data_IF_750332667239
#
_entry.id   IF_750332667239
#
_cell.length_a   1.000
_cell.length_b   1.000
_cell.length_c   1.000
_cell.angle_alpha   90.00
_cell.angle_beta   90.00
_cell.angle_gamma   90.00
#
_symmetry.space_group_name_H-M   'P 1'
#
loop_
_entity.id
_entity.type
_entity.pdbx_description
1 polymer ?
#
# COMPACT_ATOMS: atom_id res chain seq x y z
N UNK A 1 -51.74 3.49 -44.54
CA UNK A 1 -51.64 2.81 -42.76
C UNK A 1 -49.93 3.04 -42.66
N UNK A 2 -49.77 3.89 -41.77
CA UNK A 2 -48.20 4.35 -41.19
C UNK A 2 -48.29 3.31 -39.72
N UNK A 3 -47.39 2.40 -39.98
CA UNK A 3 -47.07 1.50 -38.34
C UNK A 3 -45.88 2.24 -37.57
N UNK A 4 -46.62 2.90 -36.67
CA UNK A 4 -45.69 3.20 -35.39
C UNK A 4 -44.84 2.33 -34.87
N UNK A 5 -43.48 2.46 -35.00
CA UNK A 5 -42.36 1.62 -33.93
C UNK A 5 -42.66 2.26 -32.54
N UNK A 6 -42.48 1.18 -32.15
CA UNK A 6 -42.53 1.63 -30.25
C UNK A 6 -41.11 1.96 -29.80
N UNK A 7 -40.30 3.07 -29.42
CA UNK A 7 -39.20 3.36 -28.77
C UNK A 7 -39.22 2.96 -27.78
N UNK A 8 -38.43 2.00 -27.28
CA UNK A 8 -37.79 1.17 -26.15
C UNK A 8 -36.91 2.16 -25.22
N UNK A 9 -37.63 2.72 -24.49
CA UNK A 9 -37.22 3.66 -23.60
C UNK A 9 -36.02 2.72 -22.63
N UNK A 10 -34.75 2.76 -22.81
CA UNK A 10 -34.18 1.78 -21.77
C UNK A 10 -34.04 2.97 -20.32
N UNK A 11 -34.56 2.59 -19.26
CA UNK A 11 -33.94 3.50 -17.97
C UNK A 11 -32.48 2.75 -17.77
N UNK A 12 -31.50 3.60 -17.74
CA UNK A 12 -30.24 3.65 -16.94
C UNK A 12 -30.48 3.60 -15.75
N UNK A 13 -30.71 2.76 -14.86
CA UNK A 13 -30.55 2.23 -13.81
C UNK A 13 -29.30 3.10 -13.16
N UNK A 14 -29.11 4.18 -12.85
CA UNK A 14 -27.59 4.51 -12.38
C UNK A 14 -27.94 3.92 -11.56
N UNK A 15 -26.38 3.06 -10.75
CA UNK A 15 -25.99 2.55 -9.69
C UNK A 15 -25.56 3.83 -9.33
N UNK A 16 -26.63 4.45 -7.91
CA UNK A 16 -25.56 5.29 -7.08
C UNK A 16 -25.00 4.23 -5.97
N UNK A 17 -23.69 4.67 -6.53
CA UNK A 17 -22.73 3.77 -5.61
C UNK A 17 -23.05 4.66 -3.52
N UNK A 18 -23.68 3.86 -2.96
CA UNK A 18 -23.69 4.41 -1.91
C UNK A 18 -22.13 4.78 -0.76
N UNK A 19 -21.74 5.71 -0.36
CA UNK A 19 -20.69 6.41 -0.01
C UNK A 19 -20.34 5.13 1.07
N UNK A 20 -19.39 4.54 1.34
CA UNK A 20 -19.28 3.50 2.19
C UNK A 20 -19.20 3.98 4.35
N UNK A 21 -19.58 3.69 4.68
CA UNK A 21 -20.37 3.57 6.27
C UNK A 21 -18.37 4.14 6.73
N UNK A 22 -18.30 4.53 7.30
CA UNK A 22 -17.39 4.86 8.80
C UNK A 22 -18.06 5.10 10.09
N UNK A 23 -17.39 3.64 10.48
CA UNK A 23 -17.09 3.39 11.77
C UNK A 23 -15.93 3.27 13.05
N UNK A 24 -16.34 3.75 13.83
CA UNK A 24 -14.92 4.61 14.91
C UNK A 24 -15.26 2.90 16.06
N UNK A 25 -13.62 2.32 15.95
CA UNK A 25 -13.51 1.55 16.29
C UNK A 25 -12.51 1.71 17.67
N UNK A 26 -13.35 1.85 18.80
CA UNK A 26 -12.29 2.32 19.89
C UNK A 26 -12.05 1.27 20.72
N UNK A 27 -12.78 -0.15 20.54
CA UNK A 27 -11.75 -1.42 21.46
C UNK A 27 -10.60 -1.69 20.51
N UNK A 28 -10.18 -1.41 19.66
CA UNK A 28 -8.99 -1.46 18.65
C UNK A 28 -8.22 -0.58 19.50
N UNK A 29 -7.86 0.23 20.42
CA UNK A 29 -6.81 1.16 21.35
C UNK A 29 -6.69 -0.16 22.42
N UNK A 30 -7.08 -0.94 22.43
CA UNK A 30 -6.02 -1.85 23.23
C UNK A 30 -5.15 -2.61 23.09
N UNK A 31 -5.24 -2.65 21.29
CA UNK A 31 -3.84 -3.32 20.73
C UNK A 31 -3.06 -2.35 20.67
N UNK A 32 -3.03 -1.02 20.64
CA UNK A 32 -1.89 -0.22 20.58
C UNK A 32 -1.46 0.04 22.34
N UNK A 33 -2.13 0.11 23.20
CA UNK A 33 -1.84 0.02 24.50
C UNK A 33 -1.11 -1.18 25.20
N UNK A 34 -1.16 -2.33 24.28
CA UNK A 34 -0.52 -2.98 24.67
C UNK A 34 1.29 -3.34 24.65
N UNK A 35 1.30 -2.38 24.05
CA UNK A 35 2.71 -1.58 22.99
C UNK A 35 3.28 -0.75 23.06
N UNK A 36 2.30 0.09 24.39
CA UNK A 36 2.57 1.76 24.55
C UNK A 36 2.96 2.33 23.10
N UNK A 37 2.22 2.17 21.53
CA UNK A 37 2.42 2.94 20.79
C UNK A 37 1.71 3.81 20.50
N UNK A 38 1.90 4.98 19.99
CA UNK A 38 0.72 5.93 19.34
C UNK A 38 0.49 5.44 18.10
N UNK A 39 -0.72 5.44 17.32
CA UNK A 39 -1.06 4.66 15.89
C UNK A 39 -2.22 4.85 15.37
N UNK A 40 -2.10 4.83 14.35
CA UNK A 40 -3.98 4.55 14.07
C UNK A 40 -4.24 2.99 12.72
N UNK A 41 -4.81 2.38 12.95
CA UNK A 41 -5.33 1.63 11.90
C UNK A 41 -6.89 1.97 11.04
N UNK A 42 -6.92 1.54 10.00
CA UNK A 42 -7.76 1.73 8.94
C UNK A 42 -7.80 0.42 8.16
N UNK A 43 -9.43 0.18 8.36
CA UNK A 43 -9.98 -1.29 7.79
C UNK A 43 -10.97 -1.31 7.17
N UNK A 44 -11.14 -1.20 5.46
CA UNK A 44 -12.18 -1.69 4.44
C UNK A 44 -12.65 -2.94 4.11
N UNK A 45 -14.09 -3.17 4.23
CA UNK A 45 -14.76 -4.37 4.64
C UNK A 45 -15.51 -4.49 3.03
N UNK A 46 -14.87 -5.10 2.15
CA UNK A 46 -15.80 -4.77 0.71
C UNK A 46 -17.14 -5.33 0.80
N UNK A 47 -17.08 -6.18 1.80
CA UNK A 47 -18.60 -7.14 1.67
C UNK A 47 -19.42 -6.08 2.57
N UNK A 48 -19.25 -5.45 3.37
CA UNK A 48 -19.84 -4.50 4.09
C UNK A 48 -19.95 -3.10 3.49
N UNK A 49 -19.27 -2.91 2.74
CA UNK A 49 -18.88 -1.33 2.40
C UNK A 49 -18.61 -0.51 3.43
N UNK A 50 -17.69 -0.97 4.20
CA UNK A 50 -17.68 0.03 5.48
C UNK A 50 -16.03 -0.03 6.06
N UNK A 51 -15.86 0.89 6.46
CA UNK A 51 -14.49 1.01 7.20
C UNK A 51 -14.53 1.16 9.16
N UNK A 52 -13.74 0.06 9.46
CA UNK A 52 -13.01 0.04 10.63
C UNK A 52 -12.08 1.57 10.70
N UNK A 53 -12.22 2.24 11.74
CA UNK A 53 -11.23 3.03 11.95
C UNK A 53 -10.80 3.60 13.42
N UNK A 54 -9.43 3.41 13.73
CA UNK A 54 -9.01 4.00 15.38
C UNK A 54 -8.35 5.12 14.82
N UNK A 55 -8.05 5.98 15.50
CA UNK A 55 -7.54 7.27 15.67
C UNK A 55 -7.96 8.29 14.27
N UNK A 56 -9.52 8.76 14.59
CA UNK A 56 -10.02 9.38 13.13
C UNK A 56 -9.33 10.51 12.58
N UNK A 57 -8.18 11.59 13.83
CA UNK A 57 -6.92 12.67 13.02
C UNK A 57 -6.22 11.92 12.60
N UNK A 58 -5.52 10.92 13.33
CA UNK A 58 -3.98 10.24 12.64
C UNK A 58 -4.08 9.53 11.54
N UNK A 59 -5.30 9.10 11.07
CA UNK A 59 -5.60 8.49 9.85
C UNK A 59 -5.63 9.41 8.44
N UNK A 60 -6.29 10.06 8.73
CA UNK A 60 -5.81 11.58 7.51
C UNK A 60 -5.19 11.98 7.74
N UNK A 61 -3.57 12.42 8.88
CA UNK A 61 -2.64 13.09 8.52
C UNK A 61 -1.47 12.07 7.62
N UNK A 62 -0.97 13.16 7.10
CA UNK A 62 0.10 12.71 5.53
C UNK A 62 1.46 12.65 6.51
N UNK A 63 2.18 11.26 6.16
CA UNK A 63 3.20 11.06 7.08
C UNK A 63 4.20 10.45 5.63
N UNK A 64 5.38 10.25 5.67
CA UNK A 64 6.78 9.48 4.20
C UNK A 64 6.16 8.87 4.42
N UNK A 65 6.00 8.29 3.12
CA UNK A 65 5.24 6.61 3.15
C UNK A 65 6.95 5.73 3.05
N UNK A 66 7.91 6.17 3.25
CA UNK A 66 8.70 5.18 3.34
C UNK A 66 9.40 4.16 2.15
N UNK A 67 9.27 2.78 2.57
CA UNK A 67 8.95 1.44 1.83
C UNK A 67 7.91 1.31 1.29
N UNK A 68 7.28 2.10 1.78
CA UNK A 68 5.56 1.58 0.96
C UNK A 68 5.59 1.80 -0.08
N UNK A 69 6.05 3.03 -0.38
CA UNK A 69 6.29 3.86 -1.58
C UNK A 69 6.42 3.07 -2.75
N UNK A 70 6.90 1.77 -2.65
CA UNK A 70 7.69 0.71 -3.56
C UNK A 70 6.90 0.14 -4.07
N UNK A 71 5.63 0.05 -3.80
CA UNK A 71 4.08 -0.17 -4.82
C UNK A 71 4.35 0.48 -5.56
N UNK A 72 3.66 1.83 -5.39
CA UNK A 72 3.40 2.94 -6.77
C UNK A 72 4.97 2.72 -7.67
N UNK A 73 6.28 2.91 -7.01
CA UNK A 73 7.01 2.86 -7.84
C UNK A 73 7.45 1.98 -8.60
N UNK A 74 7.51 0.34 -8.36
CA UNK A 74 6.97 -0.29 -9.31
C UNK A 74 6.24 -0.42 -10.25
N UNK A 75 5.05 -0.23 -9.96
CA UNK A 75 3.74 -0.03 -11.25
C UNK A 75 4.45 1.10 -11.88
N UNK A 76 5.04 1.99 -11.48
CA UNK A 76 5.29 2.96 -12.76
C UNK A 76 6.37 2.79 -13.31
N UNK A 77 7.67 1.98 -12.45
CA UNK A 77 8.67 1.37 -13.12
C UNK A 77 8.65 0.43 -14.38
N UNK A 78 7.48 -0.65 -14.02
CA UNK A 78 6.90 -1.10 -14.75
C UNK A 78 6.65 -0.59 -15.98
N UNK A 79 5.33 0.40 -15.93
CA UNK A 79 4.48 1.15 -17.10
C UNK A 79 5.61 1.67 -17.67
N UNK A 80 6.73 2.24 -17.26
CA UNK A 80 7.46 3.14 -18.18
C UNK A 80 8.49 2.10 -18.64
N UNK A 81 9.01 0.77 -18.35
CA UNK A 81 9.81 0.19 -18.90
C UNK A 81 11.46 0.86 -17.92
N UNK A 82 11.41 0.89 -17.03
CA UNK A 82 12.66 1.42 -16.06
C UNK A 82 12.91 0.04 -15.34
N UNK A 83 11.85 -0.88 -15.35
CA UNK A 83 11.59 -2.33 -14.78
C UNK A 83 11.46 -2.88 -15.95
N UNK A 84 12.13 -4.08 -16.58
CA UNK A 84 11.83 -4.49 -17.80
C UNK A 84 10.55 -5.51 -18.15
N UNK A 85 11.13 -6.31 -16.85
CA UNK A 85 10.16 -7.61 -16.36
C UNK A 85 10.77 -8.12 -14.83
N UNK A 86 9.88 -9.35 -14.77
CA UNK A 86 10.17 -9.97 -13.44
C UNK A 86 11.58 -10.54 -13.38
N UNK A 87 12.25 -10.71 -14.52
CA UNK A 87 13.56 -11.49 -14.32
C UNK A 87 14.88 -10.31 -14.11
N UNK A 88 14.65 -9.04 -14.58
CA UNK A 88 14.81 -8.02 -14.52
C UNK A 88 16.63 -8.02 -13.63
N UNK A 89 17.38 -8.15 -13.22
CA UNK A 89 18.23 -8.67 -12.05
C UNK A 89 19.15 -6.90 -12.17
N UNK A 90 18.57 -6.06 -10.89
CA UNK A 90 19.43 -5.22 -10.58
C UNK A 90 20.77 -5.10 -9.81
N UNK A 91 22.17 -5.09 -10.48
CA UNK A 91 23.30 -5.46 -10.05
C UNK A 91 23.41 -4.33 -8.73
N UNK A 92 23.94 -5.63 -7.99
CA UNK A 92 25.02 -4.85 -6.31
C UNK A 92 25.85 -3.74 -7.03
N UNK A 93 26.47 -2.68 -6.76
CA UNK A 93 27.24 -1.88 -6.35
C UNK A 93 29.04 -2.74 -5.69
N UNK A 94 28.72 -3.38 -4.90
CA UNK A 94 29.79 -4.26 -4.02
C UNK A 94 29.76 -3.02 -3.20
N UNK A 95 29.11 -2.33 -2.54
CA UNK A 95 29.16 -1.71 -1.55
C UNK A 95 28.71 -1.68 -0.31
N UNK A 96 29.45 -1.82 0.95
CA UNK A 96 28.12 -2.17 1.93
C UNK A 96 27.29 -1.96 2.03
N UNK A 97 25.82 -2.41 2.53
CA UNK A 97 24.49 -1.94 2.87
C UNK A 97 24.48 -2.16 4.62
N UNK A 98 23.18 -1.58 5.43
CA UNK A 98 22.97 -1.61 6.78
C UNK A 98 22.79 -3.78 7.12
N UNK A 99 22.28 -4.14 6.02
CA UNK A 99 21.84 -5.70 6.40
C UNK A 99 22.37 -6.34 5.28
N UNK A 100 23.05 -7.94 5.69
CA UNK A 100 23.72 -8.51 4.22
C UNK A 100 22.44 -9.16 3.14
N UNK A 101 21.39 -8.95 3.71
CA UNK A 101 20.21 -9.28 2.57
C UNK A 101 20.17 -8.06 1.17
N UNK A 102 20.74 -6.88 2.25
CA UNK A 102 21.15 -5.74 0.81
C UNK A 102 22.15 -6.09 -0.03
N UNK A 103 22.97 -6.85 0.24
CA UNK A 103 24.42 -7.05 -0.46
C UNK A 103 24.33 -8.10 -1.67
N UNK A 104 23.46 -7.88 -2.62
CA UNK A 104 23.47 -8.75 -3.27
C UNK A 104 22.43 -8.50 -4.60
N UNK A 105 22.76 -9.04 -5.91
CA UNK A 105 21.40 -8.65 -6.85
C UNK A 105 20.32 -9.23 -6.43
N UNK A 106 19.62 -8.07 -7.16
CA UNK A 106 17.98 -8.17 -6.56
C UNK A 106 17.14 -8.13 -8.23
N UNK A 107 15.95 -9.18 -8.13
CA UNK A 107 14.72 -8.83 -8.89
C UNK A 107 13.71 -8.13 -7.85
N UNK A 108 12.31 -8.14 -9.37
CA UNK A 108 11.67 -7.38 -8.61
C UNK A 108 11.26 -7.70 -7.07
N UNK A 109 10.80 -9.23 -6.89
CA UNK A 109 10.28 -9.92 -6.19
C UNK A 109 10.97 -10.06 -5.07
N UNK A 110 12.45 -10.14 -4.64
CA UNK A 110 13.25 -9.68 -3.70
C UNK A 110 13.71 -8.61 -3.45
N UNK A 111 13.87 -7.13 -4.32
CA UNK A 111 13.68 -6.27 -3.89
C UNK A 111 12.69 -5.93 -3.03
N UNK A 112 11.61 -6.12 -3.45
CA UNK A 112 10.03 -6.03 -2.83
C UNK A 112 10.11 -6.78 -1.23
N UNK A 113 10.42 -7.47 -1.39
CA UNK A 113 10.50 -9.03 0.08
C UNK A 113 11.61 -8.52 0.95
N UNK A 114 12.91 -8.16 0.36
CA UNK A 114 14.16 -7.53 1.34
C UNK A 114 13.74 -5.85 1.11
N UNK A 115 12.80 -5.42 0.82
CA UNK A 115 13.00 -4.10 0.69
C UNK A 115 13.94 -3.05 0.71
N UNK A 116 14.81 -3.11 -0.68
CA UNK A 116 16.37 -2.84 -1.17
C UNK A 116 15.55 -1.62 -1.63
N UNK A 117 16.31 -0.51 -0.85
CA UNK A 117 16.15 0.66 -1.48
C UNK A 117 16.73 1.49 -2.23
N UNK A 118 18.35 1.11 -2.32
CA UNK A 118 19.03 1.07 -3.59
C UNK A 118 18.58 0.72 -4.76
N UNK A 119 17.82 -0.50 -5.21
CA UNK A 119 17.07 -0.64 -6.56
C UNK A 119 16.18 -0.18 -6.88
N UNK A 120 15.32 0.15 -5.83
CA UNK A 120 14.25 1.47 -6.10
C UNK A 120 14.37 2.84 -5.88
N UNK A 121 16.25 3.14 -5.75
CA UNK A 121 16.11 4.56 -5.93
C UNK A 121 16.91 4.32 -7.65
N UNK A 122 17.02 3.54 -8.01
CA UNK A 122 17.55 3.34 -9.54
C UNK A 122 16.76 3.26 -10.18
N UNK A 123 15.61 2.48 -9.77
CA UNK A 123 13.70 2.69 -10.32
C UNK A 123 13.29 3.74 -10.68
N UNK A 124 13.42 4.64 -10.11
CA UNK A 124 13.05 6.17 -9.80
C UNK A 124 14.00 6.91 -10.52
N UNK A 125 15.36 6.76 -10.29
CA UNK A 125 16.06 7.50 -11.55
C UNK A 125 16.02 7.21 -12.72
N UNK A 126 15.73 5.67 -13.27
CA UNK A 126 15.23 5.87 -14.72
C UNK A 126 14.18 6.10 -14.82
N UNK A 127 13.45 6.47 -14.23
CA UNK A 127 11.77 7.15 -14.55
C UNK A 127 11.81 8.45 -14.64
N UNK A 128 12.72 8.93 -14.02
CA UNK A 128 13.17 10.44 -13.99
C UNK A 128 11.90 11.49 -13.07
N UNK A 129 12.26 12.56 -13.28
CA UNK A 129 11.28 13.31 -12.61
C UNK A 129 10.04 13.96 -13.04
N UNK A 130 10.08 14.32 -14.84
CA UNK A 130 8.57 14.22 -15.31
C UNK A 130 7.63 13.17 -15.29
N UNK A 131 8.33 11.92 -15.69
CA UNK A 131 7.08 10.70 -15.44
C UNK A 131 6.96 10.00 -13.96
N UNK A 132 7.67 10.51 -13.36
CA UNK A 132 7.36 10.28 -11.31
C UNK A 132 6.58 10.74 -11.24
N UNK A 133 6.46 12.27 -11.60
CA UNK A 133 5.66 13.78 -11.60
C UNK A 133 3.71 13.14 -11.93
N UNK A 134 4.38 13.05 -13.33
CA UNK A 134 3.11 12.46 -14.05
C UNK A 134 1.67 11.33 -13.72
N UNK A 135 2.82 10.13 -12.92
CA UNK A 135 2.13 8.90 -12.50
C UNK A 135 2.26 9.37 -11.50
N UNK A 136 2.79 10.07 -10.09
CA UNK A 136 1.33 10.18 -9.25
C UNK A 136 0.23 10.81 -9.27
N UNK A 137 0.46 11.75 -10.11
CA UNK A 137 -1.08 12.66 -10.14
C UNK A 137 -1.85 11.86 -10.67
N UNK A 138 -1.40 10.83 -11.86
CA UNK A 138 -2.72 9.83 -12.33
C UNK A 138 -2.95 8.36 -11.76
N UNK A 139 -2.29 8.92 -10.39
CA UNK A 139 -2.43 7.72 -9.61
C UNK A 139 -3.44 8.48 -8.16
N UNK A 140 -3.26 9.49 -8.36
CA UNK A 140 -3.65 10.52 -6.72
C UNK A 140 -3.26 9.85 -5.94
N UNK A 141 -1.96 10.39 -5.91
CA UNK A 141 -1.04 9.11 -4.46
C UNK A 141 -0.54 10.50 -3.60
N UNK A 142 -0.85 10.65 -2.33
CA UNK A 142 -1.06 11.55 -1.93
C UNK A 142 -1.11 13.09 -2.25
N UNK A 143 -0.10 14.04 -1.49
CA UNK A 143 0.38 15.24 -1.85
C UNK A 143 0.66 15.31 -3.16
N UNK A 144 1.19 14.22 -3.99
CA UNK A 144 2.19 13.87 -5.06
C UNK A 144 3.44 14.94 -5.19
N UNK A 145 3.93 15.25 -4.07
CA UNK A 145 5.07 15.90 -4.34
C UNK A 145 6.21 15.43 -4.20
N UNK A 146 7.42 15.25 -5.63
CA UNK A 146 9.04 14.82 -5.55
C UNK A 146 9.84 15.71 -4.66
N UNK A 147 9.93 17.11 -4.24
CA UNK A 147 10.51 17.35 -3.51
C UNK A 147 11.64 16.74 -2.87
N UNK A 148 12.98 17.40 -2.43
CA UNK A 148 14.00 16.73 -1.71
C UNK A 148 14.55 15.32 -2.83
N UNK A 149 14.08 15.02 -4.48
CA UNK A 149 14.89 14.67 -5.27
C UNK A 149 14.21 13.62 -5.82
N UNK A 150 14.64 12.36 -7.25
CA UNK A 150 13.82 11.96 -7.38
C UNK A 150 14.27 10.30 -6.85
N UNK A 151 15.04 10.16 -6.30
CA UNK A 151 15.87 9.40 -5.19
C UNK A 151 15.44 9.54 -3.49
N UNK A 152 14.52 10.42 -2.87
CA UNK A 152 14.44 11.03 -1.71
C UNK A 152 13.35 11.16 -1.63
N UNK A 153 12.86 11.64 -2.00
CA UNK A 153 11.07 12.45 -2.31
C UNK A 153 10.27 11.55 -1.57
N UNK A 154 10.46 10.22 -1.34
CA UNK A 154 9.48 9.38 -0.20
C UNK A 154 10.48 8.84 0.97
N UNK A 155 11.43 8.98 1.05
CA UNK A 155 12.27 8.71 2.46
C UNK A 155 12.35 9.65 3.46
N UNK A 156 12.60 10.74 2.64
CA UNK A 156 13.24 12.39 3.22
C UNK A 156 12.43 13.85 3.01
N UNK A 157 12.03 13.30 1.66
CA UNK A 157 11.77 14.48 0.91
C UNK A 157 10.06 15.03 1.67
N UNK A 158 9.79 15.91 0.53
CA UNK A 158 8.01 16.32 0.36
C UNK A 158 7.30 15.53 0.58
N UNK A 159 7.18 13.89 -0.26
CA UNK A 159 6.00 13.34 -0.26
C UNK A 159 5.19 12.90 1.32
N UNK A 160 4.37 12.99 0.96
CA UNK A 160 3.33 12.67 1.98
C UNK A 160 1.81 11.99 1.93
N UNK A 161 1.83 10.91 2.84
CA UNK A 161 0.47 10.35 2.23
C UNK A 161 -0.36 9.56 3.49
N UNK A 162 -1.34 9.73 3.51
CA UNK A 162 -2.13 9.10 4.45
C UNK A 162 -2.29 7.94 4.67
N UNK A 163 -2.95 7.16 5.94
CA UNK A 163 -3.50 5.73 6.12
C UNK A 163 -4.64 5.79 5.21
N UNK A 164 -5.55 6.10 5.31
CA UNK A 164 -6.88 6.11 4.45
C UNK A 164 -6.60 6.32 2.64
N UNK A 165 -5.65 7.54 2.39
CA UNK A 165 -4.41 7.24 1.14
C UNK A 165 -3.99 5.89 0.77
N UNK A 166 -3.06 5.72 1.79
CA UNK A 166 -2.41 4.28 0.98
C UNK A 166 -3.64 2.55 1.17
N UNK A 167 -4.48 3.02 1.90
CA UNK A 167 -5.54 2.01 1.67
C UNK A 167 -6.01 2.08 0.73
N UNK A 168 -6.45 3.28 0.13
CA UNK A 168 -7.72 3.42 -0.72
C UNK A 168 -7.04 3.17 -1.94
N UNK A 169 -5.15 3.66 -2.31
CA UNK A 169 -4.69 3.06 -3.53
C UNK A 169 -4.65 1.42 -3.28
N UNK A 170 -4.39 0.78 -2.46
CA UNK A 170 -4.68 -0.55 -2.48
C UNK A 170 -5.69 -1.16 -2.98
N UNK A 171 -6.62 -0.53 -2.77
CA UNK A 171 -8.22 -0.91 -3.21
C UNK A 171 -8.24 -0.80 -4.52
N UNK A 172 -7.69 0.16 -4.84
CA UNK A 172 -7.73 0.84 -6.09
C UNK A 172 -6.66 -0.12 -7.36
N UNK A 173 -6.02 -0.64 -6.57
CA UNK A 173 -4.99 -1.35 -7.18
C UNK A 173 -5.48 -3.00 -7.42
N UNK A 174 -6.03 -3.32 -6.42
CA UNK A 174 -7.08 -4.51 -6.66
C UNK A 174 -7.78 -4.85 -7.23
N UNK A 175 -8.72 -3.35 -7.27
CA UNK A 175 -10.51 -3.65 -8.40
C UNK A 175 -9.93 -3.13 -9.62
N UNK A 176 -8.40 -3.15 -10.18
CA UNK A 176 -8.19 -2.53 -11.38
C UNK A 176 -8.19 -1.63 -12.02
N UNK A 177 -8.82 -0.54 -10.84
CA UNK A 177 -9.06 1.13 -11.26
C UNK A 177 -7.99 2.01 -11.20
N UNK A 178 -6.92 1.63 -11.19
CA UNK A 178 -5.80 2.00 -11.69
C UNK A 178 -4.94 2.17 -12.92
N UNK A 179 -4.71 3.38 -13.36
CA UNK A 179 -3.97 3.27 -15.30
C UNK A 179 -3.16 2.48 -15.02
N UNK A 180 -3.01 1.08 -15.24
CA UNK A 180 -2.14 0.60 -15.40
C UNK A 180 -2.15 -1.02 -15.41
N UNK A 181 -1.43 -1.43 -16.64
CA UNK A 181 -1.77 -2.81 -17.38
C UNK A 181 -2.20 -4.09 -16.07
N UNK A 182 -2.79 -4.78 -16.92
CA UNK A 182 -3.26 -5.87 -15.89
C UNK A 182 -1.38 -7.06 -15.68
N UNK A 183 -0.65 -6.80 -16.54
CA UNK A 183 0.57 -7.23 -16.52
C UNK A 183 1.35 -6.68 -15.36
N UNK A 184 1.79 -5.37 -15.07
CA UNK A 184 2.16 -4.82 -14.29
C UNK A 184 1.25 -4.91 -12.28
N UNK A 185 0.46 -5.11 -13.08
CA UNK A 185 -0.71 -5.09 -11.38
C UNK A 185 -0.39 -6.81 -10.72
N UNK A 186 -0.27 -7.78 -11.49
CA UNK A 186 -0.31 -9.10 -11.25
C UNK A 186 1.56 -9.09 -10.81
N UNK A 187 2.38 -8.99 -11.47
CA UNK A 187 3.53 -8.48 -10.95
C UNK A 187 3.64 -8.16 -9.67
N UNK A 188 3.39 -7.01 -9.74
CA UNK A 188 3.26 -6.14 -8.44
C UNK A 188 2.96 -6.87 -7.15
N UNK A 189 1.47 -7.29 -7.08
CA UNK A 189 0.40 -8.35 -6.21
C UNK A 189 1.18 -9.23 -5.80
N UNK A 190 2.16 -10.10 -6.90
CA UNK A 190 2.87 -11.31 -6.64
C UNK A 190 4.07 -11.23 -5.46
N UNK A 191 4.47 -9.93 -5.80
CA UNK A 191 6.07 -9.72 -5.19
C UNK A 191 5.26 -9.28 -3.29
N UNK A 192 3.88 -8.61 -3.42
CA UNK A 192 3.49 -8.26 -2.23
C UNK A 192 2.95 -9.52 -1.45
N UNK A 193 3.25 -10.83 -1.55
CA UNK A 193 2.46 -12.02 -0.81
C UNK A 193 3.29 -11.91 0.21
N UNK A 194 2.60 -12.66 1.33
CA UNK A 194 3.58 -12.75 2.74
C UNK A 194 3.38 -13.77 2.64
N UNK A 195 2.15 -14.41 3.31
CA UNK A 195 1.97 -15.97 3.62
C UNK A 195 0.24 -16.30 3.43
N UNK A 196 0.27 -17.19 3.39
CA UNK A 196 -1.39 -18.33 3.51
C UNK A 196 -1.70 -18.66 4.71
N UNK A 197 -2.75 -18.86 5.20
CA UNK A 197 -3.07 -19.28 6.37
C UNK A 197 -3.74 -20.63 6.21
N UNK A 198 -4.06 -21.51 7.03
CA UNK A 198 -4.13 -23.13 7.26
C UNK A 198 -5.73 -23.03 6.28
N UNK A 199 -6.36 -21.61 7.23
CA UNK A 199 -8.01 -21.18 6.57
C UNK A 199 -8.23 -20.89 5.15
N UNK A 200 -6.90 -20.83 4.71
CA UNK A 200 -7.22 -20.22 3.00
C UNK A 200 -7.17 -18.64 2.88
N UNK A 201 -6.60 -17.62 3.98
CA UNK A 201 -6.54 -16.41 4.12
C UNK A 201 -5.05 -16.16 3.45
N UNK A 202 -5.04 -15.40 2.57
CA UNK A 202 -3.75 -15.05 1.72
C UNK A 202 -3.48 -13.34 1.80
N UNK A 203 -2.47 -13.03 2.97
CA UNK A 203 -1.78 -11.94 3.37
C UNK A 203 -0.79 -11.10 2.15
N UNK A 204 -1.25 -9.82 1.66
CA UNK A 204 -0.35 -9.34 0.65
C UNK A 204 -0.08 -7.85 1.78
N UNK A 205 0.82 -7.65 1.95
CA UNK A 205 1.40 -6.10 1.89
C UNK A 205 2.96 -5.94 2.17
N UNK A 206 3.11 -4.39 2.79
CA UNK A 206 4.36 -4.18 2.56
C UNK A 206 4.63 -2.69 3.86
N UNK A 207 5.27 -3.43 4.39
CA UNK A 207 6.21 -2.24 5.42
C UNK A 207 6.85 -1.16 4.96
N UNK A 208 6.80 0.00 5.98
CA UNK A 208 7.57 1.27 5.44
C UNK A 208 7.78 1.34 7.02
N UNK A 209 8.96 2.11 6.78
CA UNK A 209 9.99 2.69 7.85
C UNK A 209 10.70 3.88 7.88
N UNK A 210 10.61 4.73 8.19
CA UNK A 210 11.48 6.08 8.07
C UNK A 210 12.88 6.21 9.04
N UNK A 211 13.77 6.76 8.62
CA UNK A 211 14.66 6.76 9.51
C UNK A 211 15.01 8.02 10.58
N UNK A 212 16.07 8.63 10.57
CA UNK A 212 15.75 9.76 11.79
C UNK A 212 15.52 10.82 11.04
N UNK A 213 13.90 11.56 11.35
CA UNK A 213 12.84 12.16 9.99
C UNK A 213 12.25 13.12 11.62
N UNK A 214 11.48 14.10 11.05
CA UNK A 214 11.12 15.47 12.26
C UNK A 214 9.57 14.05 12.60
N UNK A 215 9.23 13.69 11.94
CA UNK A 215 7.71 12.68 12.09
C UNK A 215 8.21 11.14 11.98
N UNK A 216 8.66 10.38 12.85
CA UNK A 216 8.96 9.22 12.83
C UNK A 216 7.81 8.28 12.68
N UNK A 217 7.23 7.66 11.77
CA UNK A 217 6.47 6.48 11.39
C UNK A 217 7.00 4.88 10.98
N UNK A 218 6.53 4.09 10.95
CA UNK A 218 6.43 2.69 10.89
C UNK A 218 4.68 2.21 10.19
N UNK A 219 5.03 1.91 9.29
CA UNK A 219 3.70 1.52 8.39
C UNK A 219 3.63 -0.04 8.15
N UNK A 220 2.62 -0.33 8.23
CA UNK A 220 1.95 -1.96 7.46
C UNK A 220 0.80 -1.81 6.50
N UNK A 221 1.28 -2.09 5.49
CA UNK A 221 -0.21 -1.38 4.80
C UNK A 221 -0.23 -2.79 3.66
N UNK A 222 -1.93 -3.35 3.08
CA UNK A 222 -2.23 -4.58 2.68
C UNK A 222 -3.31 -5.11 2.43
N UNK A 223 -3.55 -6.13 2.01
CA UNK A 223 -4.90 -6.30 1.75
C UNK A 223 -5.08 -8.42 2.39
N UNK A 224 -6.31 -8.57 3.02
CA UNK A 224 -6.10 -10.17 2.82
C UNK A 224 -7.56 -10.79 1.90
N UNK A 225 -7.19 -11.37 1.27
CA UNK A 225 -7.77 -12.46 0.09
C UNK A 225 -8.56 -14.06 1.24
N UNK A 226 -9.44 -14.08 0.76
CA UNK A 226 -9.83 -15.74 0.73
C UNK A 226 -10.83 -16.10 -0.38
N UNK A 227 -9.67 -17.06 -1.08
CA UNK A 227 -9.36 -18.15 -2.09
C UNK A 227 -9.57 -16.87 -2.92
N UNK A 228 -8.83 -15.66 -3.21
CA UNK A 228 -8.26 -14.50 -4.19
C UNK A 228 -9.43 -13.69 -4.51
N UNK A 229 -10.28 -14.02 -3.72
CA UNK A 229 -11.40 -12.66 -3.30
C UNK A 229 -11.22 -11.84 -1.98
N UNK A 230 -10.60 -10.68 -2.28
CA UNK A 230 -10.45 -10.00 -1.15
C UNK A 230 -11.73 -9.64 -0.07
N UNK A 231 -11.26 -9.59 1.38
CA UNK A 231 -11.79 -9.62 2.41
C UNK A 231 -11.67 -8.59 3.13
N UNK A 232 -10.58 -7.98 3.00
CA UNK A 232 -10.00 -6.65 3.79
C UNK A 232 -8.50 -5.94 3.32
N UNK A 233 -9.43 -4.69 3.46
CA UNK A 233 -7.97 -3.66 2.90
C UNK A 233 -7.69 -2.98 4.27
N UNK A 234 -6.17 -2.78 4.43
CA UNK A 234 -5.98 -2.10 5.42
C UNK A 234 -4.84 -1.33 5.72
N UNK A 235 -4.58 -0.07 6.17
CA UNK A 235 -3.42 0.40 6.26
C UNK A 235 -3.25 0.99 8.06
N UNK A 236 -2.00 0.51 8.25
CA UNK A 236 -1.59 0.92 9.76
C UNK A 236 -0.48 1.74 9.92
N UNK A 237 -0.08 2.53 10.42
CA UNK A 237 0.60 2.88 10.80
C UNK A 237 1.07 4.01 12.68
N UNK A 238 2.16 3.74 12.74
CA UNK A 238 2.30 3.71 14.25
C UNK A 238 3.30 4.62 14.50
N UNK A 239 3.89 5.59 15.55
CA UNK A 239 5.08 6.39 15.90
C UNK A 239 5.97 5.52 16.50
N UNK A 240 7.12 4.86 15.65
CA UNK A 240 7.57 3.88 16.35
C UNK A 240 8.39 4.57 17.70
N UNK A 241 8.90 3.54 18.74
CA UNK A 241 9.83 3.83 20.31
C UNK A 241 10.86 3.09 20.53
N UNK A 242 11.57 3.61 21.31
CA UNK A 242 12.77 2.91 21.20
C UNK A 242 12.89 1.49 22.10
N UNK A 243 11.32 1.37 22.65
CA UNK A 243 10.90 -0.22 23.30
C UNK A 243 10.07 -1.06 22.65
N UNK A 244 9.58 -0.52 21.41
CA UNK A 244 8.64 -1.37 20.29
C UNK A 244 8.97 -0.64 19.52
N UNK A 245 10.13 -0.98 18.21
CA UNK A 245 10.58 0.24 17.12
C UNK A 245 9.58 -0.19 15.81
N UNK A 246 10.01 -1.71 16.00
CA UNK A 246 9.45 -1.73 14.40
C UNK A 246 7.96 -3.49 14.48
N UNK A 247 8.22 -4.25 15.76
CA UNK A 247 7.30 -5.40 16.27
C UNK A 247 5.99 -5.25 16.39
N UNK A 248 5.51 -4.33 16.95
CA UNK A 248 4.29 -3.55 17.40
C UNK A 248 3.04 -3.21 15.70
N UNK A 249 4.03 -2.55 14.83
CA UNK A 249 3.15 -2.42 13.93
C UNK A 249 2.23 -3.78 13.18
N UNK A 250 2.99 -5.18 13.02
CA UNK A 250 2.41 -6.65 12.44
C UNK A 250 1.78 -7.53 13.53
N UNK A 251 2.05 -7.10 14.53
CA UNK A 251 0.95 -7.57 15.87
C UNK A 251 0.20 -7.15 16.08
N UNK A 252 -0.31 -5.87 16.01
CA UNK A 252 -1.18 -5.24 16.07
C UNK A 252 -2.08 -5.43 15.22
N UNK A 253 -1.42 -5.52 13.78
CA UNK A 253 -2.24 -5.76 12.62
C UNK A 253 -2.66 -6.88 12.96
N UNK A 254 -2.15 -8.04 12.91
CA UNK A 254 -2.77 -9.14 13.60
C UNK A 254 -3.59 -9.52 13.97
N UNK A 255 -3.52 -8.86 14.76
CA UNK A 255 -4.85 -9.37 16.34
C UNK A 255 -5.83 -8.31 15.80
N UNK A 256 -5.40 -7.23 15.12
CA UNK A 256 -7.09 -6.91 14.45
C UNK A 256 -7.80 -7.66 13.50
N UNK A 257 -6.54 -7.72 12.78
CA UNK A 257 -7.56 -8.75 11.50
C UNK A 257 -8.08 -10.28 11.74
N UNK A 258 -7.49 -10.69 13.55
CA UNK A 258 -7.93 -12.26 13.59
C UNK A 258 -9.45 -12.12 14.00
N UNK A 259 -9.39 -10.82 15.12
CA UNK A 259 -10.64 -9.93 15.89
C UNK A 259 -12.10 -10.14 14.73
N UNK A 260 -11.29 -9.30 13.25
CA UNK A 260 -12.18 -8.94 12.58
C UNK A 260 -12.52 -9.63 11.41
N UNK A 261 -11.69 -10.72 10.65
CA UNK A 261 -12.04 -11.55 9.79
C UNK A 261 -11.70 -12.99 10.19
N UNK A 262 -11.41 -13.60 11.16
CA UNK A 262 -10.34 -14.67 11.74
C UNK A 262 -9.02 -15.23 11.30
N UNK A 263 -8.50 -14.12 11.04
CA UNK A 263 -6.69 -13.86 10.10
C UNK A 263 -6.17 -14.75 11.41
N UNK A 264 -5.54 -15.83 10.93
CA UNK A 264 -4.34 -17.31 11.80
C UNK A 264 -5.08 -17.90 12.55
N UNK A 265 -6.85 -17.91 12.86
CA UNK A 265 -7.50 -18.88 13.54
C UNK A 265 -7.56 -20.22 12.28
#
# INVERSE_FOLDING_TARGET
LKRFAPSLLMLLAGLNATAADQVLRHDWKRHFAAYGVEGTFVLFDPEANSYGVHNVVRVRHGYLPASTFKIPNALIGLEVGSIRDEREVFRWDGHPKPRAALERDHTLDSGMKDSVAWMFQEVAHRTGKARMKEWLAQFEYGNQSIEGGIEHFWLQGGLRVSAMEQMEFLRKLEEGRLPVSARSRRLVRDALRIEETAGGLTLYAKTGTTGAVREPVAWWVGWVERRGVPVAYFAMNVTPTKAEPLGAREAITRAILAQEIGYGL
#
